data_IF_373235222731
#
_entry.id   IF_373235222731
#
_cell.length_a   1.000
_cell.length_b   1.000
_cell.length_c   1.000
_cell.angle_alpha   90.00
_cell.angle_beta   90.00
_cell.angle_gamma   90.00
#
_symmetry.space_group_name_H-M   'P 1'
#
loop_
_entity.id
_entity.type
_entity.pdbx_description
1 polymer ?
#
# COMPACT_ATOMS: atom_id res chain seq x y z
N UNK A 1 -52.51 71.12 -4.37
CA UNK A 1 -53.32 70.87 -3.08
C UNK A 1 -52.68 69.44 -2.46
N UNK A 2 -51.91 69.39 -1.73
CA UNK A 2 -51.32 68.33 -0.80
C UNK A 2 -52.66 67.23 -0.65
N UNK A 3 -51.72 65.80 -0.60
CA UNK A 3 -51.43 65.61 0.68
C UNK A 3 -50.58 64.10 0.03
N UNK A 4 -49.14 63.79 0.61
CA UNK A 4 -49.09 62.75 1.27
C UNK A 4 -48.86 61.35 0.83
N UNK A 5 -48.18 60.26 0.84
CA UNK A 5 -47.19 59.77 1.52
C UNK A 5 -46.50 58.01 0.91
N UNK A 6 -45.81 57.68 0.66
CA UNK A 6 -44.92 56.05 0.82
C UNK A 6 -45.82 54.84 0.62
N UNK A 7 -45.75 53.88 -0.01
CA UNK A 7 -44.86 52.59 0.53
C UNK A 7 -44.16 52.06 -0.53
N UNK A 8 -43.06 51.75 -0.17
CA UNK A 8 -41.93 51.06 -0.84
C UNK A 8 -41.92 49.29 -1.20
N UNK A 9 -41.77 49.27 -2.60
CA UNK A 9 -41.66 47.38 -3.13
C UNK A 9 -40.33 47.52 -3.44
N UNK A 10 -39.14 46.35 -2.97
CA UNK A 10 -37.74 46.60 -3.08
C UNK A 10 -37.36 45.05 -4.03
N UNK A 11 -37.13 45.62 -4.98
CA UNK A 11 -37.18 44.76 -6.00
C UNK A 11 -35.74 43.80 -5.66
N UNK A 12 -35.84 42.85 -5.06
CA UNK A 12 -34.24 41.59 -5.05
C UNK A 12 -33.58 41.64 -6.44
N UNK A 13 -32.78 41.98 -6.50
CA UNK A 13 -31.83 41.44 -7.69
C UNK A 13 -31.23 40.10 -7.16
N UNK A 14 -31.42 38.63 -7.52
CA UNK A 14 -31.05 37.61 -6.98
C UNK A 14 -28.76 37.75 -7.88
N UNK A 15 -28.23 37.81 -7.54
CA UNK A 15 -27.30 37.96 -7.92
C UNK A 15 -26.53 36.55 -7.17
N UNK A 16 -26.79 35.44 -8.34
CA UNK A 16 -25.88 34.40 -8.55
C UNK A 16 -24.47 34.27 -8.21
N UNK A 17 -23.48 34.42 -6.57
CA UNK A 17 -22.70 34.06 -6.82
C UNK A 17 -21.98 32.50 -6.80
N UNK A 18 -21.60 32.20 -8.51
CA UNK A 18 -21.06 31.09 -8.15
C UNK A 18 -20.02 31.10 -6.73
N UNK A 19 -20.39 29.84 -6.27
CA UNK A 19 -18.75 29.65 -5.42
C UNK A 19 -17.88 28.60 -6.05
N UNK A 20 -17.15 29.42 -6.67
CA UNK A 20 -15.64 29.07 -7.09
C UNK A 20 -15.24 28.28 -6.22
N UNK A 21 -14.57 26.83 -5.97
CA UNK A 21 -13.64 26.95 -5.12
C UNK A 21 -12.42 27.61 -5.04
N UNK A 22 -12.02 28.35 -3.80
CA UNK A 22 -10.88 29.12 -3.28
C UNK A 22 -10.16 27.99 -3.27
N UNK A 23 -8.71 28.15 -4.55
CA UNK A 23 -7.69 27.31 -4.40
C UNK A 23 -6.96 28.52 -3.33
N UNK A 24 -7.04 27.25 -2.49
CA UNK A 24 -6.06 28.33 -1.51
C UNK A 24 -4.56 28.36 -1.82
N UNK A 25 -4.38 30.26 -2.11
CA UNK A 25 -3.25 30.23 -2.84
C UNK A 25 -1.81 30.08 -1.67
N UNK A 26 -1.32 28.83 -1.89
CA UNK A 26 -0.24 28.28 -1.24
C UNK A 26 1.04 29.62 -1.33
N UNK A 27 1.61 29.81 -0.23
CA UNK A 27 2.71 30.99 -0.22
C UNK A 27 4.11 30.17 -0.82
N UNK A 28 5.19 31.14 -1.47
CA UNK A 28 6.16 30.54 -1.68
C UNK A 28 7.01 30.09 -0.33
N UNK A 29 7.06 28.92 0.14
CA UNK A 29 8.33 28.28 0.99
C UNK A 29 9.01 27.30 0.40
N UNK A 30 9.79 27.48 1.23
CA UNK A 30 11.27 26.82 0.95
C UNK A 30 11.02 24.81 1.16
N UNK A 31 9.56 24.87 2.37
CA UNK A 31 8.88 23.20 2.80
C UNK A 31 7.75 23.63 3.03
N UNK A 32 7.35 22.42 2.46
CA UNK A 32 6.16 21.64 2.46
C UNK A 32 5.61 20.62 3.46
N UNK A 33 4.76 20.27 4.43
CA UNK A 33 4.76 19.09 4.60
C UNK A 33 2.74 19.25 5.49
N UNK A 34 2.65 18.18 5.36
CA UNK A 34 1.74 17.53 5.26
C UNK A 34 1.55 16.14 6.41
N UNK A 35 0.59 15.92 7.17
CA UNK A 35 0.70 14.55 8.48
C UNK A 35 -0.55 14.22 8.16
N UNK A 36 -0.76 12.60 8.02
CA UNK A 36 -1.50 11.86 8.36
C UNK A 36 -1.87 11.38 9.53
N UNK A 37 -2.76 11.57 10.04
CA UNK A 37 -3.62 10.50 11.33
C UNK A 37 -3.35 9.01 10.08
N UNK A 38 -4.40 7.92 11.65
CA UNK A 38 -4.23 6.99 10.88
C UNK A 38 -5.68 7.00 9.77
N UNK A 39 -4.79 6.84 8.36
CA UNK A 39 -5.92 6.38 7.36
C UNK A 39 -5.41 5.26 7.01
N UNK A 40 -6.21 4.03 7.52
CA UNK A 40 -6.87 2.70 7.20
C UNK A 40 -7.12 2.68 5.45
N UNK A 41 -6.63 2.20 5.26
CA UNK A 41 -6.47 1.56 3.79
C UNK A 41 -7.35 0.49 3.51
N UNK A 42 -8.38 0.45 2.73
CA UNK A 42 -9.00 -1.01 3.23
C UNK A 42 -8.72 -2.12 2.46
N UNK A 43 -8.35 -3.20 2.80
CA UNK A 43 -7.63 -4.63 1.98
C UNK A 43 -8.02 -4.46 0.82
N UNK A 44 -7.16 -3.72 -0.26
CA UNK A 44 -7.08 -4.11 -1.44
C UNK A 44 -6.75 -5.68 -2.26
N UNK A 45 -7.71 -6.16 -2.49
CA UNK A 45 -7.10 -6.99 -3.42
C UNK A 45 -6.09 -6.90 -4.49
N UNK A 46 -5.69 -7.95 -4.83
CA UNK A 46 -4.48 -8.03 -5.88
C UNK A 46 -4.28 -7.05 -7.03
N UNK A 47 -5.54 -6.39 -7.30
CA UNK A 47 -5.46 -5.67 -8.00
C UNK A 47 -5.85 -4.52 -7.98
N UNK A 48 -6.30 -3.88 -7.03
CA UNK A 48 -6.89 -2.56 -6.52
C UNK A 48 -5.85 -1.13 -6.97
N UNK A 49 -6.74 -0.14 -7.79
CA UNK A 49 -5.58 0.93 -7.94
C UNK A 49 -5.30 1.55 -6.75
N UNK A 50 -3.57 2.10 -7.18
CA UNK A 50 -3.67 3.14 -5.82
C UNK A 50 -3.95 4.00 -5.54
N UNK A 51 -4.08 4.39 -4.03
CA UNK A 51 -4.86 5.55 -3.56
C UNK A 51 -3.36 7.00 -3.21
N UNK A 52 -4.09 7.55 -3.26
CA UNK A 52 -3.48 8.84 -2.76
C UNK A 52 -3.66 8.86 -1.29
N UNK A 53 -2.91 8.68 -0.21
CA UNK A 53 -2.94 8.90 0.89
C UNK A 53 -2.26 10.29 1.86
N UNK A 54 -1.37 10.37 1.19
CA UNK A 54 -0.88 11.87 1.70
C UNK A 54 -0.91 12.80 0.04
N UNK A 55 -1.51 14.32 0.25
CA UNK A 55 -1.00 15.49 -1.10
C UNK A 55 -0.67 16.62 -0.21
N UNK A 56 0.60 17.34 -0.97
CA UNK A 56 0.98 18.74 -0.50
C UNK A 56 1.04 19.53 -1.85
N UNK A 57 1.00 20.92 -2.20
CA UNK A 57 1.59 21.58 -2.65
C UNK A 57 2.84 22.37 -2.44
N UNK A 58 3.31 22.80 -3.11
CA UNK A 58 5.04 23.44 -3.50
C UNK A 58 4.90 24.81 -4.34
N UNK A 59 5.28 25.74 -3.95
CA UNK A 59 5.34 27.07 -5.09
C UNK A 59 7.17 26.54 -5.14
N UNK A 60 7.61 26.83 -6.71
CA UNK A 60 8.70 26.53 -7.30
C UNK A 60 9.13 28.15 -7.67
N UNK A 61 9.77 28.76 -6.93
CA UNK A 61 10.16 30.05 -7.90
C UNK A 61 10.97 29.98 -8.70
N UNK A 62 11.71 29.20 -9.32
CA UNK A 62 12.73 28.98 -10.04
C UNK A 62 13.47 27.27 -11.19
N UNK A 63 14.05 27.17 -11.50
CA UNK A 63 14.20 25.51 -11.91
C UNK A 63 14.80 25.24 -10.49
N UNK A 64 14.12 24.40 -9.98
CA UNK A 64 14.84 23.95 -8.59
C UNK A 64 14.35 22.25 -8.42
N UNK A 65 14.80 21.51 -7.86
CA UNK A 65 14.96 20.25 -7.60
C UNK A 65 14.07 20.12 -5.94
N UNK A 66 13.18 18.82 -6.08
CA UNK A 66 12.65 18.80 -4.77
C UNK A 66 13.00 17.51 -4.32
N UNK A 67 13.21 17.20 -2.69
CA UNK A 67 13.57 16.49 -2.22
C UNK A 67 11.92 16.21 -1.20
N UNK A 68 11.90 14.85 -1.70
CA UNK A 68 10.70 14.31 -1.04
C UNK A 68 10.55 13.45 -0.20
N UNK A 69 10.53 13.40 1.28
CA UNK A 69 10.87 12.62 2.08
C UNK A 69 9.03 12.17 2.31
N UNK A 70 9.05 10.85 2.57
CA UNK A 70 7.56 10.04 2.87
C UNK A 70 7.95 8.93 3.83
N UNK A 71 7.13 9.24 5.02
CA UNK A 71 7.18 8.65 5.59
C UNK A 71 6.10 7.82 6.24
N UNK A 72 5.87 6.47 6.40
CA UNK A 72 4.55 5.68 6.74
C UNK A 72 5.00 4.44 7.23
N UNK A 73 3.92 4.36 8.51
CA UNK A 73 3.42 2.95 9.13
C UNK A 73 2.62 2.02 8.55
N UNK A 74 3.45 1.17 8.26
CA UNK A 74 2.77 -0.22 7.53
C UNK A 74 2.74 -1.33 8.33
N UNK A 75 1.16 -1.80 7.60
CA UNK A 75 0.32 -3.24 8.49
C UNK A 75 0.78 -4.32 7.25
N UNK A 76 1.35 -5.41 8.21
CA UNK A 76 1.55 -7.13 6.82
C UNK A 76 0.65 -7.92 7.31
N UNK A 77 -0.76 -8.65 7.37
CA UNK A 77 -1.04 -9.54 8.17
C UNK A 77 -1.16 -10.78 6.62
N UNK A 78 -0.49 -11.87 7.25
CA UNK A 78 -0.64 -13.32 6.59
C UNK A 78 -1.09 -14.81 7.73
N UNK A 79 -1.78 -15.22 6.33
CA UNK A 79 -2.29 -16.62 7.03
C UNK A 79 -2.10 -17.47 6.26
N UNK A 80 -1.36 -18.68 6.87
CA UNK A 80 -1.64 -19.99 6.07
C UNK A 80 -1.82 -20.89 6.98
N UNK A 81 -2.75 -22.07 6.52
CA UNK A 81 -2.97 -23.32 7.20
C UNK A 81 -2.80 -24.43 5.99
N UNK A 82 -2.70 -25.14 6.34
CA UNK A 82 -2.09 -27.04 5.87
C UNK A 82 -2.96 -27.78 6.56
N UNK A 83 -4.12 -28.29 5.69
CA UNK A 83 -4.73 -29.40 6.37
C UNK A 83 -4.37 -31.20 5.65
N UNK A 84 -4.38 -32.28 6.70
CA UNK A 84 -3.83 -33.31 6.09
C UNK A 84 -4.63 -34.37 7.02
N UNK A 85 -4.39 -35.75 6.56
CA UNK A 85 -4.12 -36.84 7.01
C UNK A 85 -3.89 -37.79 6.02
N UNK A 86 -3.22 -39.41 6.24
CA UNK A 86 -2.62 -40.29 5.66
C UNK A 86 -1.10 -39.81 5.16
N UNK A 87 -0.47 -39.26 5.61
CA UNK A 87 0.82 -38.92 4.91
C UNK A 87 0.60 -37.75 3.67
N UNK A 88 -0.21 -37.18 3.77
CA UNK A 88 -0.32 -36.33 2.24
C UNK A 88 -0.11 -34.88 2.40
N UNK A 89 0.83 -34.59 1.56
CA UNK A 89 1.25 -33.41 2.32
C UNK A 89 0.61 -32.31 1.53
N UNK A 90 0.08 -31.16 2.45
CA UNK A 90 -1.03 -29.67 1.66
C UNK A 90 0.58 -28.91 2.35
N UNK A 91 -0.26 -27.76 1.10
CA UNK A 91 0.97 -26.77 1.00
C UNK A 91 -0.19 -24.88 0.91
N UNK A 92 0.20 -24.44 1.66
CA UNK A 92 -0.81 -23.07 2.11
C UNK A 92 0.16 -22.08 1.35
N UNK A 93 0.43 -20.92 1.05
CA UNK A 93 0.92 -19.65 0.55
C UNK A 93 0.48 -18.68 0.62
N UNK A 94 0.98 -17.43 1.58
CA UNK A 94 -0.05 -16.19 1.58
C UNK A 94 1.18 -14.97 1.22
N UNK A 95 1.25 -13.85 0.56
CA UNK A 95 2.07 -12.94 0.21
C UNK A 95 1.43 -11.76 0.68
N UNK A 96 1.77 -10.30 0.87
CA UNK A 96 1.76 -8.96 1.03
C UNK A 96 2.50 -8.13 0.87
N UNK A 97 2.26 -7.38 -0.13
CA UNK A 97 3.58 -6.21 -0.82
C UNK A 97 2.74 -4.69 -0.18
N UNK A 98 3.62 -4.16 -0.26
CA UNK A 98 2.63 -2.78 0.40
C UNK A 98 4.11 -1.56 -0.63
N UNK A 99 3.73 -0.77 -1.32
CA UNK A 99 4.42 0.23 -2.71
C UNK A 99 3.84 1.24 -2.63
N UNK A 100 5.11 2.31 -2.61
CA UNK A 100 4.69 3.57 -2.80
C UNK A 100 5.44 4.12 -3.78
N UNK A 101 4.69 5.38 -4.36
CA UNK A 101 5.09 6.08 -5.51
C UNK A 101 4.41 7.41 -5.07
N UNK A 102 5.33 8.72 -5.86
CA UNK A 102 4.86 9.66 -5.52
C UNK A 102 4.35 10.45 -7.35
N UNK A 103 3.19 11.03 -7.04
CA UNK A 103 2.54 12.05 -8.68
C UNK A 103 3.55 12.85 -8.37
N UNK A 104 3.49 13.73 -9.30
CA UNK A 104 4.00 14.95 -9.68
C UNK A 104 3.29 15.78 -10.52
N UNK A 105 2.31 16.68 -10.29
CA UNK A 105 0.77 17.36 -11.24
C UNK A 105 0.40 16.21 -11.80
N UNK A 106 0.13 15.10 -10.66
CA UNK A 106 -0.84 14.33 -11.24
C UNK A 106 -0.18 13.09 -12.25
N UNK A 107 0.87 13.57 -12.58
CA UNK A 107 1.72 12.62 -13.23
C UNK A 107 2.61 11.51 -12.59
N UNK A 108 2.84 10.23 -13.05
CA UNK A 108 4.05 9.32 -12.36
C UNK A 108 5.43 9.57 -13.13
N UNK A 109 6.19 9.62 -12.69
CA UNK A 109 7.64 9.63 -13.12
C UNK A 109 7.85 8.76 -14.49
N UNK A 110 8.36 10.03 -15.56
CA UNK A 110 8.33 9.18 -16.95
C UNK A 110 10.10 9.24 -17.32
N UNK A 111 10.11 8.05 -17.65
CA UNK A 111 11.84 7.64 -17.78
C UNK A 111 12.21 8.36 -19.29
N UNK A 112 11.37 8.94 -20.06
CA UNK A 112 11.69 9.17 -21.53
C UNK A 112 12.55 10.82 -21.45
N UNK A 113 11.62 11.43 -20.30
CA UNK A 113 12.36 12.91 -20.00
C UNK A 113 12.55 12.63 -18.85
N UNK A 114 12.81 12.18 -17.88
CA UNK A 114 13.20 12.32 -16.61
C UNK A 114 12.19 12.67 -15.67
N UNK A 115 11.34 13.02 -16.01
CA UNK A 115 9.98 14.25 -14.84
C UNK A 115 9.80 13.08 -14.27
N UNK A 116 9.37 13.81 -13.20
CA UNK A 116 8.02 13.48 -11.90
C UNK A 116 9.11 12.66 -10.90
N UNK A 117 8.95 12.19 -9.99
CA UNK A 117 9.14 12.14 -8.54
C UNK A 117 10.20 10.47 -8.83
N UNK A 118 11.44 10.68 -8.28
CA UNK A 118 12.85 9.41 -8.68
C UNK A 118 12.71 8.68 -7.40
N UNK A 119 12.79 7.75 -7.53
CA UNK A 119 12.43 6.60 -7.63
C UNK A 119 10.97 6.71 -8.35
N UNK A 120 10.50 5.59 -9.19
CA UNK A 120 8.78 5.81 -9.88
C UNK A 120 8.09 4.81 -8.55
N UNK A 121 8.47 4.01 -8.33
CA UNK A 121 8.14 3.13 -6.90
C UNK A 121 9.17 2.73 -5.99
N UNK A 122 8.54 2.65 -4.86
CA UNK A 122 9.64 1.99 -3.67
C UNK A 122 8.46 0.83 -3.09
N UNK A 123 9.26 -0.72 -2.88
CA UNK A 123 8.46 -1.28 -1.71
C UNK A 123 8.87 -1.12 -0.63
N UNK A 124 7.92 -0.54 0.60
CA UNK A 124 8.12 -0.27 1.79
C UNK A 124 8.44 -2.02 2.47
N UNK A 125 7.46 -2.62 2.61
CA UNK A 125 7.79 -3.79 3.12
C UNK A 125 6.83 -4.79 2.54
N UNK A 126 7.27 -6.60 2.41
CA UNK A 126 7.01 -7.20 1.76
C UNK A 126 7.25 -8.16 2.64
N UNK A 127 5.98 -9.25 2.52
CA UNK A 127 5.97 -10.92 3.71
C UNK A 127 5.54 -11.60 1.91
N UNK A 128 6.24 -12.76 2.08
CA UNK A 128 5.68 -14.27 1.31
C UNK A 128 6.13 -15.00 2.10
N UNK A 129 5.23 -16.05 2.79
CA UNK A 129 5.11 -17.20 3.64
C UNK A 129 4.90 -18.09 2.71
N UNK A 130 5.23 -19.25 2.83
CA UNK A 130 4.41 -20.93 2.53
C UNK A 130 4.76 -21.51 3.80
N UNK A 131 3.87 -22.49 4.22
CA UNK A 131 3.59 -23.50 4.82
C UNK A 131 3.64 -24.69 4.31
N UNK A 132 4.45 -25.84 4.63
CA UNK A 132 4.03 -27.08 3.57
C UNK A 132 3.72 -28.06 5.25
N UNK A 133 3.27 -28.98 5.14
CA UNK A 133 3.20 -30.02 6.14
C UNK A 133 2.58 -31.50 5.40
N UNK A 134 3.25 -32.59 6.00
CA UNK A 134 2.82 -33.84 5.52
C UNK A 134 2.02 -34.59 7.10
N UNK A 135 0.65 -34.60 7.37
CA UNK A 135 0.36 -34.52 8.81
C UNK A 135 -0.49 -36.46 8.37
N UNK A 136 -0.47 -37.12 9.26
CA UNK A 136 -0.45 -37.98 9.83
C UNK A 136 -2.25 -38.24 9.87
N UNK A 137 -2.50 -37.56 10.30
CA UNK A 137 -4.18 -37.42 10.75
C UNK A 137 -4.59 -37.74 12.55
N UNK A 138 -5.34 -37.59 13.18
CA UNK A 138 -5.11 -38.22 14.71
C UNK A 138 -6.63 -39.20 14.42
N UNK A 139 -5.74 -40.44 15.02
CA UNK A 139 -6.09 -41.88 14.95
C UNK A 139 -7.50 -41.71 15.90
N UNK A 140 -8.84 -42.33 14.89
CA UNK A 140 -10.20 -42.39 16.16
C UNK A 140 -10.20 -43.80 16.61
N UNK A 141 -9.79 -44.61 15.44
CA UNK A 141 -10.08 -46.49 15.78
C UNK A 141 -9.41 -46.89 15.23
N UNK A 142 -8.90 -47.97 15.38
CA UNK A 142 -8.23 -48.86 14.23
C UNK A 142 -9.11 -50.48 14.63
N UNK A 143 -9.01 -51.16 13.53
CA UNK A 143 -9.28 -52.43 13.58
C UNK A 143 -8.47 -53.34 12.87
N UNK A 144 -8.12 -54.45 13.30
CA UNK A 144 -7.36 -55.87 12.55
C UNK A 144 -8.44 -56.20 11.39
N UNK A 145 -8.25 -56.06 10.22
CA UNK A 145 -9.18 -56.12 9.37
C UNK A 145 -8.76 -57.77 8.84
N UNK A 146 -7.62 -57.62 8.49
CA UNK A 146 -7.21 -58.71 7.88
C UNK A 146 -7.11 -60.25 8.84
N UNK A 147 -6.74 -60.00 10.29
CA UNK A 147 -6.90 -60.88 11.16
C UNK A 147 -4.86 -61.58 11.09
N UNK A 148 -3.99 -60.79 10.92
CA UNK A 148 -3.05 -61.03 10.82
C UNK A 148 -1.79 -60.78 12.15
N UNK A 149 -2.52 -59.66 13.33
CA UNK A 149 -2.28 -59.41 14.52
C UNK A 149 -1.95 -58.07 14.34
N UNK A 150 -1.37 -57.26 13.11
CA UNK A 150 -0.69 -55.82 13.16
C UNK A 150 -1.60 -54.94 12.69
N UNK A 151 -1.52 -54.22 13.47
CA UNK A 151 -2.04 -52.98 13.03
C UNK A 151 -1.90 -52.09 11.88
N UNK A 152 -1.65 -51.89 10.51
CA UNK A 152 -1.64 -51.28 9.51
C UNK A 152 -2.15 -49.79 9.69
N UNK A 153 -2.03 -48.94 10.15
CA UNK A 153 -2.53 -46.94 10.28
C UNK A 153 -2.84 -46.86 9.22
N UNK A 154 -2.32 -47.05 7.79
CA UNK A 154 -2.85 -46.18 6.70
C UNK A 154 -3.85 -46.63 6.30
N UNK A 155 -4.70 -48.66 6.55
CA UNK A 155 -5.58 -49.08 6.32
C UNK A 155 -6.35 -49.61 7.00
N UNK A 156 -6.10 -49.90 8.04
CA UNK A 156 -7.29 -50.15 9.37
C UNK A 156 -7.47 -49.29 9.91
N UNK A 157 -6.60 -48.20 10.29
CA UNK A 157 -7.41 -46.97 11.24
C UNK A 157 -8.01 -46.14 10.74
N UNK A 158 -9.04 -45.42 10.86
CA UNK A 158 -9.86 -44.55 10.84
C UNK A 158 -9.58 -43.08 11.34
N UNK A 159 -8.85 -41.93 10.20
CA UNK A 159 -8.34 -40.83 10.43
C UNK A 159 -8.62 -39.65 10.28
N UNK A 160 -8.75 -38.94 10.93
CA UNK A 160 -9.55 -37.31 11.05
C UNK A 160 -8.59 -36.54 10.63
N UNK A 161 -8.60 -35.25 10.00
CA UNK A 161 -7.44 -34.22 9.15
C UNK A 161 -6.67 -34.01 10.75
N UNK A 162 -5.72 -33.49 10.47
CA UNK A 162 -4.85 -32.15 10.88
C UNK A 162 -4.45 -31.08 10.51
N UNK A 163 -4.54 -30.02 11.72
CA UNK A 163 -4.28 -29.10 10.73
C UNK A 163 -3.16 -28.04 11.60
N UNK A 164 -2.32 -27.22 10.67
CA UNK A 164 -1.19 -26.55 11.12
C UNK A 164 -2.01 -25.16 10.72
N UNK A 165 -1.99 -24.25 11.67
CA UNK A 165 -1.68 -22.40 11.26
C UNK A 165 -0.87 -21.57 11.98
N UNK A 166 -0.59 -20.88 10.53
CA UNK A 166 0.77 -20.02 10.73
C UNK A 166 0.22 -18.48 10.55
N UNK A 167 0.15 -17.69 11.31
CA UNK A 167 -0.31 -16.31 11.48
C UNK A 167 0.54 -15.18 11.60
N UNK A 168 1.18 -14.37 10.93
CA UNK A 168 2.15 -13.13 11.11
C UNK A 168 1.41 -12.20 10.67
N UNK A 169 1.44 -10.98 11.96
CA UNK A 169 0.92 -9.87 11.98
C UNK A 169 2.41 -9.04 12.60
N UNK A 170 2.35 -7.92 11.44
CA UNK A 170 3.73 -6.93 11.67
C UNK A 170 3.03 -5.36 11.45
N UNK A 171 3.82 -4.57 12.18
CA UNK A 171 3.59 -3.52 11.64
C UNK A 171 4.86 -2.69 11.97
N UNK A 172 5.16 -1.84 11.24
CA UNK A 172 6.59 -1.50 10.44
C UNK A 172 6.74 0.28 10.46
N UNK A 173 7.67 0.93 10.87
CA UNK A 173 7.29 2.37 10.62
C UNK A 173 8.78 2.52 9.50
N UNK A 174 8.24 2.62 8.01
CA UNK A 174 9.49 3.44 7.05
C UNK A 174 9.35 4.61 6.60
N UNK A 175 10.75 5.08 6.31
CA UNK A 175 11.17 6.64 5.21
C UNK A 175 11.59 6.05 4.06
N UNK A 176 11.25 6.84 2.57
CA UNK A 176 11.47 7.19 2.08
C UNK A 176 12.17 8.34 1.04
N UNK A 177 13.40 8.99 0.43
CA UNK A 177 13.50 9.83 -0.24
C UNK A 177 13.25 9.47 -1.45
N UNK A 178 12.49 10.21 -2.17
CA UNK A 178 12.25 10.54 -3.64
C UNK A 178 12.85 12.06 -4.30
N UNK A 179 12.78 11.76 -5.25
CA UNK A 179 13.56 13.48 -5.84
C UNK A 179 12.87 13.79 -7.25
N UNK A 180 12.54 15.51 -7.51
CA UNK A 180 11.76 15.98 -8.19
C UNK A 180 12.75 16.51 -9.19
N UNK A 181 13.42 16.50 -10.20
CA UNK A 181 14.63 17.34 -10.84
C UNK A 181 13.91 18.07 -11.90
N UNK A 182 14.50 19.65 -11.50
CA UNK A 182 14.59 20.75 -12.91
C UNK A 182 12.67 21.18 -12.78
N UNK A 183 12.13 21.01 -11.74
CA UNK A 183 10.71 21.00 -11.88
C UNK A 183 10.76 22.91 -12.47
N UNK A 184 10.02 23.23 -13.42
CA UNK A 184 9.75 24.50 -13.80
C UNK A 184 8.91 25.37 -12.92
N UNK A 185 9.28 26.91 -12.73
CA UNK A 185 8.56 27.53 -11.94
C UNK A 185 6.78 27.52 -11.35
N UNK A 186 5.98 27.45 -10.58
CA UNK A 186 4.95 27.14 -10.52
C UNK A 186 4.60 26.68 -9.44
N UNK A 187 3.41 26.52 -9.01
CA UNK A 187 2.99 25.63 -8.04
C UNK A 187 2.60 23.97 -8.24
N UNK A 188 2.98 23.14 -7.72
CA UNK A 188 3.37 21.80 -7.42
C UNK A 188 2.70 21.03 -6.78
N UNK A 189 1.76 19.95 -7.25
CA UNK A 189 0.91 19.27 -6.41
C UNK A 189 1.63 18.10 -6.41
N UNK A 190 1.83 17.14 -4.83
CA UNK A 190 2.77 15.73 -5.28
C UNK A 190 1.50 15.69 -4.33
N UNK A 191 1.32 14.09 -4.47
CA UNK A 191 0.45 12.89 -3.80
C UNK A 191 1.33 11.70 -3.98
N UNK A 192 1.12 11.10 -2.95
CA UNK A 192 1.66 10.08 -2.68
C UNK A 192 0.72 8.91 -2.53
N UNK A 193 0.98 8.01 -3.25
CA UNK A 193 0.07 6.87 -3.96
C UNK A 193 0.59 5.47 -3.00
N UNK A 194 -0.27 4.39 -2.75
CA UNK A 194 0.14 3.85 -2.01
C UNK A 194 -0.60 2.23 -2.87
N UNK A 195 0.32 1.41 -3.39
CA UNK A 195 -0.24 0.29 -4.14
C UNK A 195 -0.01 -0.93 -2.65
N UNK A 196 -0.93 -1.80 -3.24
CA UNK A 196 -0.99 -2.99 -2.51
C UNK A 196 -0.97 -3.89 -2.97
N UNK A 197 -0.38 -5.04 -2.67
CA UNK A 197 -0.34 -6.02 -3.80
C UNK A 197 -0.82 -7.81 -2.66
N UNK A 198 -1.33 -8.07 -2.50
CA UNK A 198 -1.69 -9.67 -2.19
C UNK A 198 -1.99 -10.77 -2.96
N UNK A 199 -1.09 -12.02 -2.27
CA UNK A 199 -1.67 -13.27 -3.23
C UNK A 199 -1.93 -14.25 -2.37
N UNK A 200 -2.56 -15.70 -2.64
CA UNK A 200 -2.60 -16.30 -1.81
C UNK A 200 -2.73 -17.94 -2.56
N UNK A 201 -2.42 -19.19 -2.20
CA UNK A 201 -2.74 -20.09 -3.02
C UNK A 201 -2.62 -20.91 -1.50
N UNK A 202 -3.76 -22.34 -1.88
CA UNK A 202 -3.57 -23.26 -0.87
C UNK A 202 -4.69 -24.20 -1.53
N UNK A 203 -3.89 -25.89 -0.89
CA UNK A 203 -4.98 -27.18 -1.02
C UNK A 203 -6.07 -27.29 -0.34
N UNK A 204 -5.85 -28.01 0.23
CA UNK A 204 -6.87 -28.53 1.64
C UNK A 204 -6.99 -27.61 2.49
N UNK A 205 -6.09 -26.89 2.89
CA UNK A 205 -6.03 -26.35 3.75
C UNK A 205 -6.82 -24.46 3.85
N UNK A 206 -5.99 -23.50 4.14
CA UNK A 206 -6.38 -22.08 4.13
C UNK A 206 -5.49 -21.02 3.77
N UNK A 207 -5.54 -20.20 2.78
CA UNK A 207 -4.44 -18.98 3.25
C UNK A 207 -5.17 -17.48 2.71
N UNK A 208 -4.72 -16.43 3.95
CA UNK A 208 -5.45 -15.28 4.02
C UNK A 208 -4.17 -14.09 4.01
N UNK A 209 -4.63 -13.06 3.04
CA UNK A 209 -3.11 -11.74 2.80
C UNK A 209 -3.87 -10.29 2.77
N UNK A 210 -3.28 -9.46 3.76
CA UNK A 210 -3.95 -8.56 3.71
C UNK A 210 -2.24 -7.53 4.18
N UNK A 211 -2.57 -6.14 3.58
CA UNK A 211 -1.73 -4.89 3.83
C UNK A 211 -2.39 -3.81 4.22
N UNK A 212 -1.58 -2.97 4.80
CA UNK A 212 -2.31 -1.83 5.02
C UNK A 212 -1.36 -0.42 5.66
N UNK A 213 -1.83 0.72 5.33
CA UNK A 213 -1.22 1.67 5.55
C UNK A 213 -1.86 2.56 7.02
N UNK A 214 -0.58 2.90 8.22
CA UNK A 214 -1.44 3.30 9.12
C UNK A 214 -0.74 5.22 8.83
N UNK A 215 -0.61 5.72 9.81
CA UNK A 215 0.34 7.06 10.41
C UNK A 215 1.11 7.06 9.31
N UNK A 216 1.06 8.51 8.52
CA UNK A 216 2.40 9.10 8.07
C UNK A 216 2.91 10.57 7.99
N UNK A 217 3.48 10.56 7.16
CA UNK A 217 4.20 12.35 6.71
C UNK A 217 4.74 12.47 5.70
N UNK A 218 4.44 12.96 5.16
CA UNK A 218 4.97 13.57 3.64
C UNK A 218 5.62 15.17 3.62
N UNK A 219 7.24 15.08 3.54
CA UNK A 219 7.76 16.54 3.49
C UNK A 219 8.31 16.86 2.60
N UNK A 220 8.29 18.16 2.29
CA UNK A 220 8.75 18.77 0.64
C UNK A 220 9.88 19.57 1.06
N UNK A 221 10.95 19.79 0.35
CA UNK A 221 12.07 20.61 0.29
C UNK A 221 12.26 20.85 -0.87
N UNK A 222 11.82 22.54 -0.84
CA UNK A 222 12.84 22.96 -2.32
C UNK A 222 13.86 23.13 -1.77
N UNK A 223 15.55 22.20 -2.98
CA UNK A 223 16.69 22.24 -2.68
C UNK A 223 17.84 22.63 -4.45
N UNK A 224 18.29 22.64 -4.03
CA UNK A 224 19.80 22.76 -5.04
C UNK A 224 20.35 21.86 -4.98
N UNK A 225 20.14 20.86 -6.15
CA UNK A 225 20.96 19.65 -6.57
C UNK A 225 21.94 19.81 -7.27
N UNK A 226 23.05 18.82 -7.33
CA UNK A 226 23.59 18.45 -8.40
C UNK A 226 23.09 17.35 -9.11
N UNK A 227 22.84 17.01 -9.87
CA UNK A 227 21.57 16.02 -10.85
C UNK A 227 22.85 15.11 -11.63
N UNK A 228 22.85 13.32 -10.52
CA UNK A 228 24.16 13.02 -11.62
C UNK A 228 22.98 11.70 -11.77
N UNK A 229 23.18 11.10 -13.10
CA UNK A 229 22.12 9.78 -13.42
C UNK A 229 23.54 8.44 -12.85
N UNK A 230 23.12 7.72 -12.26
CA UNK A 230 24.15 6.59 -11.92
C UNK A 230 23.18 5.53 -12.73
N UNK A 231 23.94 4.79 -13.90
CA UNK A 231 23.11 3.51 -14.77
C UNK A 231 23.31 2.79 -13.49
N UNK A 232 21.96 2.03 -13.38
CA UNK A 232 21.25 1.02 -12.43
C UNK A 232 22.46 -0.14 -11.73
N UNK A 233 22.67 0.07 -10.18
CA UNK A 233 22.86 -0.84 -9.04
C UNK A 233 21.55 -1.79 -9.22
N UNK A 234 21.78 -2.37 -10.29
CA UNK A 234 20.32 -4.07 -9.66
C UNK A 234 20.45 -4.53 -8.71
N UNK A 235 19.69 -4.70 -7.45
CA UNK A 235 19.51 -5.77 -6.34
C UNK A 235 20.06 -7.01 -7.78
N UNK A 236 21.44 -7.49 -7.06
CA UNK A 236 21.94 -8.54 -7.46
C UNK A 236 21.78 -9.65 -6.90
N UNK A 237 20.48 -10.85 -6.72
CA UNK A 237 20.60 -11.70 -5.64
C UNK A 237 21.62 -12.98 -6.23
N UNK A 238 22.77 -13.29 -5.67
CA UNK A 238 23.36 -14.02 -6.13
C UNK A 238 22.72 -15.92 -4.98
N UNK A 239 22.17 -16.33 -6.06
CA UNK A 239 21.53 -17.59 -5.12
C UNK A 239 22.18 -19.00 -5.39
N UNK A 240 23.86 -18.54 -5.78
CA UNK A 240 24.49 -19.36 -6.06
C UNK A 240 26.00 -19.50 -4.96
N UNK A 241 25.73 -19.59 -3.90
CA UNK A 241 27.08 -20.13 -2.99
C UNK A 241 26.67 -20.96 -1.88
#
# INVERSE_FOLDING_TARGET
MKKFVSIFAVTAVLATFGTTPAFAQTASSKFAAEVSDITLIPNSSSSAPPITVLSTMIKTPNKKDLLIGVSLETALFTQTQVKGKNGTTDTASASATLEVSVLLDGKPFNPTNLSGAFPPKVVYDKRAQTLSATLGGVIQSCQDLNGDGVITVATECVVTDEMIQLILDTMAAHHFNFVAANLSPGIHTLEVQVGVGVDTSFGAGSASATAGVGRGSLTVEEVRAINQVVPGAGIEFDFLQ
#
